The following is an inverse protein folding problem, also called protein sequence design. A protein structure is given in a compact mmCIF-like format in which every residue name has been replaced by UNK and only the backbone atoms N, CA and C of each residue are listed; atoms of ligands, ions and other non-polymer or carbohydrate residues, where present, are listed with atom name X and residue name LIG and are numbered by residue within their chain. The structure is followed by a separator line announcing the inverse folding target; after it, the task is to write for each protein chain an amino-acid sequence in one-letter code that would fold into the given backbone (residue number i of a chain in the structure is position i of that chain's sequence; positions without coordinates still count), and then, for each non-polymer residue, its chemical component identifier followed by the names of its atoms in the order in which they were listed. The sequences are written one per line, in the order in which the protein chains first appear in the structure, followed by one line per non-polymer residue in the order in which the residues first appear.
data_IF_667251678498
#
_entry.id   IF_667251678498
#
_cell.length_a   1.000
_cell.length_b   1.000
_cell.length_c   1.000
_cell.angle_alpha   90.00
_cell.angle_beta   90.00
_cell.angle_gamma   90.00
#
_symmetry.space_group_name_H-M   'P 1'
#
loop_
_entity.id
_entity.type
_entity.pdbx_description
1 polymer ?
#
# COMPACT_ATOMS: atom_id res chain seq x y z
N UNK A 1 3.62 -18.02 -1.24
CA UNK A 1 3.73 -16.52 -0.69
C UNK A 1 2.57 -15.94 -0.55
N UNK A 2 2.27 -16.12 1.15
CA UNK A 2 0.92 -15.78 1.46
C UNK A 2 0.76 -14.70 2.38
N UNK A 3 0.27 -13.88 2.40
CA UNK A 3 -0.22 -12.75 3.17
C UNK A 3 -0.60 -13.43 4.19
N UNK A 4 -0.23 -12.81 5.82
CA UNK A 4 -0.68 -12.93 6.72
C UNK A 4 -1.14 -11.77 8.13
N UNK A 5 -1.48 -11.39 8.68
CA UNK A 5 -1.84 -10.57 9.48
C UNK A 5 -0.45 -9.81 10.03
N UNK A 6 -0.61 -8.24 10.19
CA UNK A 6 0.42 -7.80 10.82
C UNK A 6 0.46 -7.93 12.00
N UNK A 7 1.42 -8.16 12.75
CA UNK A 7 1.85 -8.48 14.46
C UNK A 7 2.54 -7.71 15.20
N UNK A 8 2.68 -7.08 15.99
CA UNK A 8 3.62 -6.41 17.15
C UNK A 8 4.54 -6.15 17.10
N UNK A 9 5.59 -7.72 16.51
CA UNK A 9 6.97 -8.07 16.38
C UNK A 9 7.26 -7.70 15.30
N UNK A 10 6.18 -7.52 14.10
CA UNK A 10 6.77 -7.44 12.62
C UNK A 10 6.84 -5.64 12.64
N UNK A 11 6.58 -5.08 13.53
CA UNK A 11 6.47 -3.37 13.65
C UNK A 11 7.80 -2.68 13.69
N UNK A 12 9.19 -3.65 14.79
CA UNK A 12 9.84 -3.57 15.27
C UNK A 12 11.37 -3.44 14.28
N UNK A 13 11.30 -4.35 13.09
CA UNK A 13 11.78 -4.86 12.00
C UNK A 13 11.12 -3.90 10.74
N UNK A 14 9.53 -3.62 10.74
CA UNK A 14 9.07 -2.88 9.65
C UNK A 14 9.54 -1.48 9.61
N UNK A 15 9.33 -0.69 10.95
CA UNK A 15 9.19 0.89 11.23
C UNK A 15 10.48 1.56 10.79
N UNK A 16 11.56 0.62 11.25
CA UNK A 16 12.89 1.36 10.90
C UNK A 16 13.35 1.50 9.47
N UNK A 17 12.86 -0.33 8.57
CA UNK A 17 13.61 0.12 7.96
C UNK A 17 12.70 0.77 6.21
N UNK A 18 11.64 0.97 6.81
CA UNK A 18 10.59 1.85 5.72
C UNK A 18 10.97 3.16 5.98
N UNK A 19 11.24 3.75 7.36
CA UNK A 19 11.85 5.30 7.49
C UNK A 19 12.63 5.62 7.01
N UNK A 20 13.82 4.38 6.31
CA UNK A 20 15.07 5.05 5.20
C UNK A 20 14.97 4.40 3.68
N UNK A 21 13.69 4.40 3.88
CA UNK A 21 13.28 3.91 1.93
C UNK A 21 12.18 4.97 1.54
N UNK A 22 12.47 5.76 0.20
CA UNK A 22 11.57 6.32 -0.31
C UNK A 22 10.04 5.64 -0.56
N UNK A 23 9.27 6.17 -0.33
CA UNK A 23 9.05 8.08 -0.27
C UNK A 23 9.01 7.72 1.30
N UNK A 24 8.95 7.40 2.00
CA UNK A 24 8.68 7.96 3.61
C UNK A 24 10.01 8.53 4.13
N UNK A 25 11.49 8.23 3.86
CA UNK A 25 12.37 8.81 3.73
C UNK A 25 12.48 9.98 3.33
N UNK A 26 12.43 10.44 2.20
CA UNK A 26 12.01 11.88 1.53
C UNK A 26 11.14 12.75 1.98
N UNK A 27 9.83 11.74 2.05
CA UNK A 27 8.55 12.77 2.95
C UNK A 27 8.83 13.18 4.60
N UNK A 28 10.27 12.58 4.93
CA UNK A 28 10.22 12.83 6.77
C UNK A 28 9.46 12.22 7.46
N UNK A 29 9.21 10.99 7.37
CA UNK A 29 8.58 10.15 8.09
C UNK A 29 9.70 9.33 8.97
N UNK A 30 9.38 9.33 10.54
CA UNK A 30 10.36 8.58 11.50
C UNK A 30 9.46 7.22 11.57
N UNK A 31 10.97 6.53 12.13
CA UNK A 31 10.27 5.18 12.25
C UNK A 31 9.53 5.01 13.57
N UNK A 32 9.19 5.97 14.64
CA UNK A 32 8.73 6.27 15.52
C UNK A 32 7.27 6.37 15.20
N UNK A 33 7.02 7.51 14.03
CA UNK A 33 5.63 7.98 13.83
C UNK A 33 5.47 6.88 12.52
N UNK A 34 6.09 5.64 12.07
CA UNK A 34 5.43 4.82 10.94
C UNK A 34 5.33 3.66 12.12
N UNK A 35 5.87 3.44 13.56
CA UNK A 35 5.70 2.08 14.33
C UNK A 35 4.28 2.56 14.84
N UNK A 36 3.61 3.93 15.18
CA UNK A 36 2.98 4.27 16.12
C UNK A 36 1.46 4.25 14.55
N UNK A 37 1.78 4.37 13.34
CA UNK A 37 0.33 4.03 12.46
C UNK A 37 0.57 2.54 12.13
N UNK A 38 1.29 1.73 12.23
CA UNK A 38 1.88 0.20 11.84
C UNK A 38 0.89 -0.49 13.29
N UNK A 39 1.11 0.02 14.31
CA UNK A 39 0.65 -0.74 15.83
C UNK A 39 -0.76 -0.21 16.25
N UNK A 40 -1.33 1.42 15.56
CA UNK A 40 -2.66 1.78 16.72
C UNK A 40 -4.07 1.01 15.88
N UNK A 41 -4.65 1.39 16.80
CA UNK A 41 -6.12 0.47 16.51
C UNK A 41 -6.88 1.34 15.60
N UNK A 42 -7.15 0.63 14.12
CA UNK A 42 -7.57 1.08 13.47
C UNK A 42 -8.86 0.03 13.12
N UNK A 43 -10.32 0.29 12.40
CA UNK A 43 -11.10 -1.05 12.33
C UNK A 43 -11.38 -0.33 10.70
N UNK A 44 -10.87 0.56 10.54
CA UNK A 44 -11.02 1.29 8.82
C UNK A 44 -9.73 0.05 8.18
N UNK A 45 -8.51 -0.51 8.95
CA UNK A 45 -7.55 -0.46 8.61
C UNK A 45 -6.70 -1.99 8.74
N UNK A 46 -7.13 -2.63 8.18
CA UNK A 46 -6.43 -4.08 7.51
C UNK A 46 -4.88 -4.10 6.89
N UNK A 47 -3.63 -4.45 8.16
CA UNK A 47 -2.61 -4.19 7.43
C UNK A 47 -1.74 -6.09 7.39
N UNK A 48 -1.45 -6.47 6.65
CA UNK A 48 -0.95 -7.61 5.93
C UNK A 48 0.73 -7.74 6.21
N UNK A 49 1.58 -8.96 6.48
CA UNK A 49 2.50 -8.83 5.63
C UNK A 49 2.63 -10.07 4.95
N UNK A 50 4.22 -10.52 4.39
CA UNK A 50 4.46 -11.45 3.56
C UNK A 50 5.85 -11.73 4.18
N UNK A 51 6.48 -12.52 4.63
CA UNK A 51 7.73 -13.18 5.79
C UNK A 51 8.76 -13.94 4.32
N UNK A 52 9.88 -13.62 4.61
CA UNK A 52 10.64 -14.96 3.99
C UNK A 52 11.57 -14.98 5.33
N UNK A 53 12.12 -16.36 5.33
CA UNK A 53 13.00 -16.42 6.60
C UNK A 53 12.81 -16.71 7.47
N UNK A 54 11.57 -16.35 8.15
CA UNK A 54 10.68 -16.07 9.22
C UNK A 54 10.82 -14.42 9.44
N UNK A 55 11.08 -13.89 8.46
CA UNK A 55 11.28 -12.35 9.09
C UNK A 55 9.64 -11.66 8.14
N UNK A 56 9.55 -10.25 8.51
CA UNK A 56 8.90 -9.56 7.99
C UNK A 56 9.52 -9.18 6.37
N UNK A 57 9.20 -9.12 5.09
CA UNK A 57 9.70 -9.03 4.05
C UNK A 57 8.96 -7.75 2.82
N UNK A 58 7.83 -7.67 3.29
CA UNK A 58 6.47 -6.80 2.54
C UNK A 58 5.73 -6.61 3.53
N UNK A 59 4.73 -5.12 3.23
CA UNK A 59 3.93 -4.76 3.94
C UNK A 59 2.63 -4.28 3.17
N UNK A 60 1.49 -4.38 3.95
CA UNK A 60 0.65 -3.60 2.97
C UNK A 60 -0.38 -2.99 4.33
N UNK A 61 -1.17 -2.05 3.84
CA UNK A 61 -2.34 -1.88 4.72
C UNK A 61 -3.30 -1.43 3.83
N UNK A 62 -4.46 -1.57 3.91
CA UNK A 62 -5.53 -1.67 3.40
C UNK A 62 -6.69 -1.15 3.57
N UNK A 63 -7.40 0.78 3.78
CA UNK A 63 -8.20 0.64 4.33
C UNK A 63 -9.55 0.65 3.40
N UNK A 64 -10.48 0.10 3.96
CA UNK A 64 -12.29 0.06 4.07
C UNK A 64 -13.21 0.82 4.99
N UNK A 65 -13.92 1.26 4.60
CA UNK A 65 -14.93 1.69 3.52
C UNK A 65 -13.85 2.65 2.55
N UNK A 66 -13.38 3.02 1.38
CA UNK A 66 -13.33 4.15 0.67
C UNK A 66 -13.95 4.35 -0.63
N UNK A 67 -13.43 4.90 -1.36
CA UNK A 67 -14.27 5.60 -3.12
C UNK A 67 -15.02 4.35 -3.63
N UNK A 68 -16.10 3.63 -3.42
CA UNK A 68 -16.32 2.39 -4.02
C UNK A 68 -15.40 1.30 -4.55
N UNK A 69 -14.33 1.23 -3.31
CA UNK A 69 -13.89 0.09 -3.78
C UNK A 69 -12.22 0.38 -2.45
N UNK A 70 -11.35 -0.70 -2.31
CA UNK A 70 -10.72 -0.35 -0.87
C UNK A 70 -9.28 0.86 -1.29
N UNK A 71 -8.69 1.06 -0.47
CA UNK A 71 -7.20 2.14 -1.15
C UNK A 71 -5.87 1.53 -0.29
N UNK A 72 -5.07 0.96 -1.03
CA UNK A 72 -3.63 0.53 -0.67
C UNK A 72 -3.34 1.77 -0.08
N UNK A 73 -3.37 2.39 1.45
CA UNK A 73 -2.61 3.27 1.67
C UNK A 73 -1.29 3.40 2.47
N UNK A 74 -0.77 1.87 2.54
CA UNK A 74 0.75 1.71 2.65
C UNK A 74 1.24 0.71 1.50
N UNK A 75 2.03 0.20 0.43
CA UNK A 75 2.55 -0.38 0.02
C UNK A 75 4.31 -0.77 0.12
N UNK A 76 4.80 -1.68 0.65
CA UNK A 76 6.27 -1.61 0.78
C UNK A 76 7.01 -3.25 0.58
N UNK A 77 7.91 -3.42 -0.27
CA UNK A 77 8.70 -4.60 -0.54
C UNK A 77 10.24 -4.20 0.34
N UNK A 78 10.88 -4.67 1.22
CA UNK A 78 11.97 -4.44 1.76
C UNK A 78 13.14 -4.46 0.75
N UNK A 79 14.22 -3.73 0.73
CA UNK A 79 15.20 -3.64 -0.49
C UNK A 79 15.75 -5.01 -0.88
N UNK A 80 15.89 -5.51 0.13
CA UNK A 80 16.87 -7.61 0.34
C UNK A 80 15.61 -8.36 -0.31
N UNK A 81 14.17 -8.15 -0.48
CA UNK A 81 13.51 -9.00 -0.70
C UNK A 81 12.35 -8.55 -2.18
N UNK A 82 13.08 -7.29 -2.95
CA UNK A 82 12.47 -6.75 -3.89
C UNK A 82 12.51 -7.92 -5.27
N UNK A 83 11.98 -7.40 -6.30
CA UNK A 83 12.28 -8.30 -7.74
C UNK A 83 11.35 -9.59 -7.58
N UNK A 84 11.10 -10.36 -6.14
CA UNK A 84 10.81 -11.62 -5.95
C UNK A 84 9.14 -11.85 -6.20
N UNK A 85 8.23 -10.65 -6.58
CA UNK A 85 7.07 -10.63 -6.68
C UNK A 85 6.15 -9.99 -5.54
N UNK A 86 6.78 -10.15 -4.50
CA UNK A 86 5.69 -10.12 -2.95
C UNK A 86 4.82 -8.56 -3.28
N UNK A 87 5.24 -7.47 -3.75
CA UNK A 87 4.94 -6.60 -3.87
C UNK A 87 3.10 -6.51 -5.46
N UNK A 88 3.53 -7.44 -6.22
CA UNK A 88 2.02 -8.34 -7.02
C UNK A 88 1.63 -9.12 -6.30
N UNK A 89 1.68 -10.01 -5.41
CA UNK A 89 1.05 -10.66 -4.23
C UNK A 89 0.15 -10.31 -3.43
N UNK A 90 0.97 -9.14 -2.75
CA UNK A 90 0.10 -7.97 -1.31
C UNK A 90 -1.12 -7.25 -2.51
N UNK A 91 -0.73 -6.97 -3.59
CA UNK A 91 -1.77 -6.09 -4.66
C UNK A 91 -3.07 -7.22 -5.00
N UNK A 92 -2.53 -7.98 -5.39
CA UNK A 92 -3.49 -9.35 -5.44
C UNK A 92 -4.48 -9.74 -4.51
N UNK A 93 -3.45 -9.81 -3.71
CA UNK A 93 -4.26 -10.09 -1.80
C UNK A 93 -5.30 -8.81 -2.19
N UNK A 94 -5.50 -7.32 -2.09
CA UNK A 94 -5.84 -6.50 -1.73
C UNK A 94 -6.97 -6.65 -2.81
N UNK A 95 -6.82 -6.57 -4.53
CA UNK A 95 -8.26 -6.50 -5.08
C UNK A 95 -9.05 -7.72 -4.93
N UNK A 96 -8.75 -9.09 -4.32
CA UNK A 96 -9.79 -10.31 -3.72
C UNK A 96 -10.30 -9.38 -3.05
N UNK A 97 -10.21 -8.51 -2.12
CA UNK A 97 -10.65 -8.40 -0.70
C UNK A 97 -12.62 -7.44 -1.13
N UNK A 98 -12.38 -7.27 -2.90
CA UNK A 98 -13.69 -6.98 -2.76
C UNK A 98 -13.83 -5.43 -3.66
N UNK A 99 -14.91 -4.94 -4.47
CA UNK A 99 -15.13 -4.00 -4.46
C UNK A 99 -15.28 -3.52 -6.37
N UNK A 100 -15.55 -2.54 -6.81
CA UNK A 100 -15.61 -2.34 -8.06
C UNK A 100 -14.03 -1.60 -8.73
N UNK A 101 -13.25 -0.99 -7.49
CA UNK A 101 -12.06 -0.70 -7.74
C UNK A 101 -10.94 -0.86 -6.81
N UNK A 102 -9.24 -1.13 -7.24
CA UNK A 102 -8.46 -0.50 -5.70
C UNK A 102 -7.89 0.69 -6.15
N UNK A 103 -7.63 0.95 -5.06
CA UNK A 103 -7.12 2.76 -5.02
C UNK A 103 -5.66 3.02 -4.78
N UNK A 104 -5.06 3.20 -4.74
CA UNK A 104 -3.33 3.49 -4.31
C UNK A 104 -3.22 4.84 -4.66
N UNK A 105 -2.35 6.12 -3.60
CA UNK A 105 -1.47 7.05 -3.97
C UNK A 105 -0.14 6.29 -4.46
N UNK A 106 0.58 7.77 -5.07
CA UNK A 106 2.16 7.12 -5.32
C UNK A 106 2.88 8.56 -5.06
N UNK A 107 3.54 8.76 -4.77
CA UNK A 107 4.68 10.14 -4.66
C UNK A 107 4.57 10.18 -6.29
N UNK A 108 4.72 11.53 -6.88
CA UNK A 108 5.34 11.60 -8.11
C UNK A 108 6.75 11.29 -8.48
N UNK A 109 7.28 11.83 -7.72
CA UNK A 109 9.16 11.57 -7.67
C UNK A 109 9.05 9.73 -7.52
N UNK A 110 8.48 8.93 -7.14
CA UNK A 110 8.48 7.54 -6.88
C UNK A 110 8.41 6.90 -8.38
N UNK A 111 9.26 6.79 -9.50
CA UNK A 111 9.07 6.73 -10.17
C UNK A 111 9.36 5.15 -10.61
N UNK A 112 9.96 3.86 -9.86
CA UNK A 112 10.30 3.14 -10.05
C UNK A 112 8.65 2.20 -9.00
N UNK A 113 7.96 2.91 -8.16
CA UNK A 113 6.57 2.32 -7.72
C UNK A 113 5.65 2.92 -8.63
N UNK A 114 5.51 3.80 -9.76
CA UNK A 114 4.48 4.22 -10.79
C UNK A 114 4.54 3.42 -11.71
N UNK A 115 6.00 2.98 -11.68
CA UNK A 115 5.90 1.83 -13.36
C UNK A 115 5.83 0.58 -12.24
N UNK A 116 5.81 -0.06 -10.96
CA UNK A 116 5.30 -1.11 -10.42
C UNK A 116 3.43 -0.97 -10.49
N UNK A 117 3.46 0.23 -10.10
CA UNK A 117 1.78 0.28 -10.39
C UNK A 117 1.07 0.28 -11.59
N UNK A 118 1.59 0.43 -12.58
CA UNK A 118 1.62 0.49 -13.98
C UNK A 118 1.00 -0.66 -14.11
N UNK A 119 2.18 -1.78 -13.77
CA UNK A 119 2.76 -2.97 -14.31
C UNK A 119 1.38 -3.89 -14.07
N UNK A 120 1.11 -3.63 -12.29
CA UNK A 120 0.21 -3.99 -11.72
C UNK A 120 -1.38 -3.79 -12.24
N UNK A 121 -1.50 -3.03 -13.39
CA UNK A 121 -2.70 -2.66 -14.15
C UNK A 121 -3.33 -1.51 -13.23
N UNK A 122 -2.79 -0.42 -12.85
CA UNK A 122 -3.19 0.69 -12.28
C UNK A 122 -3.02 1.86 -13.33
N UNK A 123 -3.98 2.66 -13.85
CA UNK A 123 -3.88 3.77 -14.21
C UNK A 123 -3.89 5.05 -13.67
N UNK A 124 -3.06 5.90 -14.11
CA UNK A 124 -2.92 7.34 -13.17
C UNK A 124 -4.50 7.94 -13.39
N UNK A 125 -4.92 8.66 -12.29
CA UNK A 125 -6.06 9.52 -12.40
C UNK A 125 -6.26 10.69 -12.15
N UNK A 126 -5.16 11.17 -10.84
CA UNK A 126 -5.16 12.60 -10.81
C UNK A 126 -4.12 13.16 -9.97
N UNK A 127 -3.55 13.92 -10.10
CA UNK A 127 -2.31 14.74 -9.47
C UNK A 127 -3.17 15.27 -8.04
N UNK A 128 -2.89 15.10 -6.83
CA UNK A 128 -3.36 15.62 -5.67
C UNK A 128 -1.65 16.38 -5.30
N UNK A 129 -1.89 17.89 -5.31
CA UNK A 129 -0.67 18.75 -5.13
C UNK A 129 -0.94 18.62 -3.44
N UNK A 130 0.33 18.74 -2.81
CA UNK A 130 0.50 18.81 -1.33
C UNK A 130 -0.49 18.05 -0.20
N UNK A 131 -0.71 16.64 -0.99
CA UNK A 131 -1.53 16.26 -0.01
C UNK A 131 -0.84 15.30 1.41
N UNK A 132 0.89 15.22 1.35
CA UNK A 132 1.33 14.64 2.23
C UNK A 132 2.21 15.23 2.58
N UNK A 133 3.23 16.43 2.06
CA UNK A 133 3.69 17.22 2.49
C UNK A 133 3.94 18.47 1.59
N UNK A 134 4.03 19.18 1.56
CA UNK A 134 4.27 21.10 0.71
C UNK A 134 5.71 20.48 -0.39
N UNK A 135 5.14 21.03 -1.27
CA UNK A 135 5.99 20.91 -2.53
C UNK A 135 6.03 19.45 -3.02
N UNK A 136 5.40 18.43 -2.61
CA UNK A 136 5.67 17.07 -2.81
C UNK A 136 3.57 16.30 -3.40
N UNK A 137 3.77 16.30 -4.24
CA UNK A 137 2.40 16.23 -5.31
C UNK A 137 2.41 14.34 -4.92
N UNK A 138 1.67 14.23 -4.71
CA UNK A 138 1.13 12.58 -4.94
C UNK A 138 -0.16 11.87 -6.16
N UNK A 139 -0.16 11.19 -6.50
CA UNK A 139 -0.56 10.72 -7.81
C UNK A 139 -1.59 9.50 -7.24
N UNK A 140 -3.05 10.36 -8.03
CA UNK A 140 -4.06 8.60 -7.48
C UNK A 140 -3.93 8.24 -8.38
N UNK A 141 -4.07 6.83 -8.30
CA UNK A 141 -3.91 5.32 -9.25
C UNK A 141 -5.02 4.81 -8.43
N UNK A 142 -5.92 4.32 -9.93
CA UNK A 142 -6.99 3.36 -10.14
C UNK A 142 -6.78 1.83 -10.39
N UNK A 143 -7.23 1.20 -10.03
CA UNK A 143 -7.56 -0.25 -10.91
C UNK A 143 -8.43 -1.04 -10.72
N UNK A 144 -9.26 -0.84 -11.88
CA UNK A 144 -10.77 -1.80 -11.74
C UNK A 144 -10.67 -2.70 -11.70
N UNK A 145 -11.53 -3.59 -11.19
CA UNK A 145 -11.80 -4.92 -10.32
C UNK A 145 -13.16 -5.19 -11.84
N UNK A 146 -12.93 -6.64 -12.42
CA UNK A 146 -13.98 -7.58 -13.13
C UNK A 146 -15.27 -7.78 -12.17
N UNK A 147 -15.05 -7.74 -10.86
CA UNK A 147 -16.42 -8.08 -9.95
C UNK A 147 -17.23 -6.61 -9.89
N UNK A 148 -17.83 -5.86 -10.65
CA UNK A 148 -18.66 -4.90 -10.04
C UNK A 148 -19.70 -5.53 -10.75
N UNK A 149 -20.54 -6.20 -10.35
CA UNK A 149 -22.07 -6.69 -10.60
C UNK A 149 -22.64 -5.38 -10.17
N UNK A 150 -23.11 -4.37 -10.86
CA UNK A 150 -23.95 -3.41 -10.51
C UNK A 150 -24.99 -4.14 -9.91
N UNK A 151 -25.62 -3.44 -8.74
CA UNK A 151 -27.42 -3.99 -8.10
C UNK A 151 -28.05 -3.68 -9.37
N UNK A 152 -28.24 -4.89 -9.46
CA UNK A 152 -29.40 -5.44 -10.71
C UNK A 152 -30.72 -3.43 -10.30
N UNK A 153 -31.41 -3.07 -11.37
CA UNK A 153 -31.81 -1.77 -11.45
C UNK A 153 -32.90 -2.40 -10.70
N UNK A 154 -33.68 -2.16 -10.08
CA UNK A 154 -35.10 -2.52 -9.95
C UNK A 154 -35.98 -1.40 -9.94
#
# INVERSE_FOLDING_TARGET
MTPRPLAAADIVTLAPALAVMDPWRRLGFTAVGLAAYLGREDAALTRMVIELDGRPAAALALRRPWLRGPYVELLAVLPAAQGRGLGRALVNWAAAQGGGNLWACVSAFNEPARAFYARAGFVEVAALSDLVAEGADEILLRRRLDRYCAPAAR
#
